data_IF_043351394940
#
_entry.id   IF_043351394940
#
_cell.length_a   1.000
_cell.length_b   1.000
_cell.length_c   1.000
_cell.angle_alpha   90.00
_cell.angle_beta   90.00
_cell.angle_gamma   90.00
#
_symmetry.space_group_name_H-M   'P 1'
#
loop_
_entity.id
_entity.type
_entity.pdbx_description
1 polymer ?
#
# COMPACT_ATOMS: atom_id res chain seq x y z
N UNK A 1 6.10 21.43 7.52
CA UNK A 1 5.38 22.79 7.62
C UNK A 1 4.00 22.80 7.38
N UNK A 2 3.91 22.17 5.63
CA UNK A 2 2.89 22.47 4.92
C UNK A 2 1.27 21.85 5.60
N UNK A 3 1.87 20.72 5.80
CA UNK A 3 0.72 19.90 6.09
C UNK A 3 0.06 20.27 7.48
N UNK A 4 1.06 20.32 8.51
CA UNK A 4 0.64 21.29 9.87
C UNK A 4 0.08 22.45 9.98
N UNK A 5 0.32 23.46 8.60
CA UNK A 5 -0.58 24.30 8.38
C UNK A 5 -1.90 24.23 7.45
N UNK A 6 -2.29 22.90 7.47
CA UNK A 6 -3.46 22.37 7.15
C UNK A 6 -3.59 22.73 5.49
N UNK A 7 -2.66 22.69 5.04
CA UNK A 7 -1.89 22.69 3.15
C UNK A 7 -2.25 20.68 3.05
N UNK A 8 -3.16 20.26 2.51
CA UNK A 8 -2.84 18.73 1.70
C UNK A 8 -2.01 19.01 0.74
N UNK A 9 -0.97 18.19 0.82
CA UNK A 9 0.32 17.41 0.42
C UNK A 9 0.69 16.07 0.07
N UNK A 10 1.07 16.31 -1.58
CA UNK A 10 1.58 15.05 -1.78
C UNK A 10 3.16 15.43 -2.31
N UNK A 11 3.44 14.20 -2.75
CA UNK A 11 5.45 14.38 -2.91
C UNK A 11 5.48 13.04 -4.18
N UNK A 12 6.41 13.75 -4.68
CA UNK A 12 6.56 12.24 -6.12
C UNK A 12 8.42 12.17 -5.49
N UNK A 13 8.70 10.75 -5.36
CA UNK A 13 10.17 10.39 -4.77
C UNK A 13 10.38 8.59 -5.04
N UNK A 14 11.94 8.49 -5.26
CA UNK A 14 12.51 7.76 -5.54
C UNK A 14 13.28 6.51 -4.45
N UNK A 15 14.01 5.78 -4.33
CA UNK A 15 14.97 5.28 -3.81
C UNK A 15 15.34 5.80 -2.84
N UNK A 16 17.10 6.55 -2.78
CA UNK A 16 17.55 7.43 -1.80
C UNK A 16 16.67 8.41 -1.23
N UNK A 17 16.06 9.00 -2.39
CA UNK A 17 15.38 10.37 -2.32
C UNK A 17 14.01 9.82 -1.53
N UNK A 18 12.95 9.24 -1.01
CA UNK A 18 12.59 8.30 -0.08
C UNK A 18 13.30 7.99 1.35
N UNK A 19 14.28 7.24 1.12
CA UNK A 19 15.33 6.97 1.96
C UNK A 19 15.29 8.28 3.31
N UNK A 20 15.54 9.13 2.70
CA UNK A 20 16.00 10.70 3.31
C UNK A 20 14.92 11.39 3.74
N UNK A 21 13.90 10.75 3.96
CA UNK A 21 12.43 11.12 4.23
C UNK A 21 11.87 10.63 5.16
N UNK A 22 12.39 9.43 5.76
CA UNK A 22 11.71 8.42 6.85
C UNK A 22 11.94 9.20 8.04
N UNK A 23 12.53 10.06 8.43
CA UNK A 23 12.47 11.13 10.04
C UNK A 23 11.10 11.56 9.79
N UNK A 24 10.98 12.27 8.84
CA UNK A 24 9.68 13.27 8.27
C UNK A 24 8.49 12.09 8.60
N UNK A 25 8.85 10.93 7.95
CA UNK A 25 7.46 10.04 7.79
C UNK A 25 6.98 9.53 9.24
N UNK A 26 8.11 9.43 9.91
CA UNK A 26 7.94 8.71 11.35
C UNK A 26 6.85 10.26 11.68
N UNK A 27 7.54 11.31 11.53
CA UNK A 27 6.80 12.33 12.54
C UNK A 27 5.28 12.85 11.59
N UNK A 28 4.96 12.74 10.42
CA UNK A 28 3.49 12.96 9.37
C UNK A 28 2.84 11.81 10.27
N UNK A 29 2.93 10.53 10.27
CA UNK A 29 2.58 9.94 10.48
C UNK A 29 1.78 9.48 12.05
N UNK A 30 2.98 9.86 12.98
CA UNK A 30 2.32 9.96 14.36
C UNK A 30 1.68 11.34 14.62
N UNK A 31 1.57 12.52 13.56
CA UNK A 31 0.67 13.51 13.95
C UNK A 31 -0.71 13.38 13.39
N UNK A 32 -0.13 11.86 12.64
CA UNK A 32 -1.84 11.31 11.50
C UNK A 32 -2.26 12.51 11.10
N UNK A 33 -1.26 13.04 9.93
CA UNK A 33 -1.09 14.33 8.87
C UNK A 33 -1.68 13.19 7.79
N UNK A 34 -2.45 13.64 7.29
CA UNK A 34 -3.39 13.10 5.67
C UNK A 34 -2.28 13.67 4.39
N UNK A 35 -1.54 12.41 3.69
CA UNK A 35 -1.09 12.87 2.52
C UNK A 35 -0.49 11.56 1.89
N UNK A 36 -0.10 11.82 0.92
CA UNK A 36 0.34 11.06 -0.45
C UNK A 36 1.76 11.30 -0.85
N UNK A 37 2.94 9.70 -0.68
CA UNK A 37 3.83 9.86 -1.17
C UNK A 37 3.85 8.62 -2.43
N UNK A 38 3.69 9.78 -3.50
CA UNK A 38 3.60 8.81 -5.09
C UNK A 38 5.36 8.36 -5.25
N UNK A 39 5.55 6.92 -5.24
CA UNK A 39 6.43 6.29 -5.26
C UNK A 39 7.43 5.49 -6.62
N UNK A 40 7.79 5.73 -7.40
CA UNK A 40 8.12 4.76 -8.12
C UNK A 40 9.65 3.63 -8.06
N UNK A 41 8.89 2.84 -7.57
CA UNK A 41 9.81 2.34 -6.04
C UNK A 41 11.25 1.59 -7.06
N UNK A 42 12.61 2.14 -6.38
CA UNK A 42 13.71 1.56 -6.99
C UNK A 42 14.58 1.41 -6.31
N UNK A 43 15.65 0.45 -6.53
CA UNK A 43 16.25 -0.28 -6.22
C UNK A 43 17.37 0.68 -5.36
N UNK A 44 17.54 0.43 -3.88
CA UNK A 44 18.49 1.82 -3.04
C UNK A 44 19.96 1.17 -3.61
N UNK A 45 21.34 2.02 -3.99
CA UNK A 45 22.06 1.76 -3.75
C UNK A 45 22.98 0.75 -2.69
N UNK A 46 23.71 -0.07 -3.42
CA UNK A 46 24.75 -1.12 -2.11
C UNK A 46 26.10 -1.42 -3.11
N UNK A 47 25.96 -2.16 -2.83
CA UNK A 47 27.42 -2.27 -3.56
C UNK A 47 27.44 -1.78 -5.16
N UNK A 48 26.40 -1.68 -5.77
CA UNK A 48 26.59 -0.65 -7.01
C UNK A 48 25.07 -0.07 -7.15
N UNK A 49 25.17 0.89 -8.17
CA UNK A 49 23.77 1.44 -8.27
C UNK A 49 22.94 0.83 -9.36
N UNK A 50 21.54 0.17 -9.21
CA UNK A 50 21.08 0.18 -10.58
C UNK A 50 19.22 1.00 -10.16
N UNK A 51 18.83 1.18 -11.47
CA UNK A 51 17.65 1.41 -11.61
C UNK A 51 16.55 1.03 -11.89
N UNK A 52 16.78 -0.08 -12.09
CA UNK A 52 15.03 -0.56 -12.52
C UNK A 52 14.67 -1.19 -10.90
N UNK A 53 13.28 -1.60 -11.22
CA UNK A 53 12.16 -1.68 -10.18
C UNK A 53 12.35 -2.57 -9.29
N UNK A 54 12.70 -2.15 -7.97
CA UNK A 54 12.72 -3.08 -6.52
C UNK A 54 12.44 -2.19 -5.28
N UNK A 55 11.82 -3.27 -4.06
CA UNK A 55 11.05 -2.85 -3.33
C UNK A 55 11.41 -2.38 -2.31
N UNK A 56 13.19 -2.62 -2.58
CA UNK A 56 14.08 -1.94 -1.40
C UNK A 56 13.76 -0.80 -0.21
N UNK A 57 13.30 0.35 -1.34
CA UNK A 57 13.00 1.61 -0.96
C UNK A 57 11.93 1.49 -0.07
N UNK A 58 10.93 1.62 -0.56
CA UNK A 58 9.58 1.31 -0.07
C UNK A 58 9.63 0.17 1.31
N UNK A 59 10.24 -1.18 1.20
CA UNK A 59 9.92 -1.96 2.08
C UNK A 59 11.44 -1.05 3.32
N UNK A 60 11.84 -0.49 3.21
CA UNK A 60 12.68 0.52 4.15
C UNK A 60 11.87 1.43 5.22
N UNK A 61 10.64 1.92 4.27
CA UNK A 61 9.14 2.76 5.17
C UNK A 61 8.58 2.01 5.58
N UNK A 62 8.37 0.58 5.30
CA UNK A 62 7.38 -0.01 5.73
C UNK A 62 6.99 0.27 7.58
N UNK A 63 8.10 0.48 8.34
CA UNK A 63 7.46 0.58 10.05
C UNK A 63 7.36 2.27 10.29
N UNK A 64 7.28 2.89 9.29
CA UNK A 64 6.88 4.58 9.82
C UNK A 64 5.84 4.83 9.97
N UNK A 65 4.80 4.00 9.90
CA UNK A 65 3.65 4.08 9.66
C UNK A 65 2.36 4.95 8.86
N UNK A 66 3.62 5.02 7.38
CA UNK A 66 2.18 5.06 6.40
C UNK A 66 1.90 4.03 5.64
N UNK A 67 0.34 4.00 5.34
CA UNK A 67 -0.13 2.84 4.72
C UNK A 67 0.83 2.56 3.84
N UNK A 68 0.66 1.54 3.04
CA UNK A 68 1.03 1.26 1.52
C UNK A 68 0.52 0.71 0.61
N UNK A 69 0.17 1.21 -0.94
CA UNK A 69 -1.24 0.85 -1.48
C UNK A 69 -0.19 0.50 -2.88
N UNK A 70 -0.15 -0.34 -3.73
CA UNK A 70 0.39 -0.99 -4.84
C UNK A 70 -0.14 -1.37 -5.57
N UNK A 71 0.70 -0.43 -6.64
CA UNK A 71 0.03 -1.03 -8.06
C UNK A 71 0.62 -1.90 -9.29
N UNK A 72 0.21 -2.09 -9.78
CA UNK A 72 0.65 -3.21 -11.27
C UNK A 72 0.93 -2.19 -12.82
N UNK A 73 0.41 -1.70 -13.52
CA UNK A 73 0.84 -0.81 -14.34
C UNK A 73 -0.10 0.53 -14.55
N UNK A 74 0.19 1.32 -15.32
CA UNK A 74 -0.33 2.68 -15.41
C UNK A 74 -1.65 2.51 -15.04
N UNK A 75 -2.03 1.78 -15.73
CA UNK A 75 -3.80 2.06 -15.52
C UNK A 75 -4.00 1.64 -14.00
N UNK A 76 -4.13 0.96 -13.54
CA UNK A 76 -3.55 0.76 -12.36
C UNK A 76 -3.46 1.87 -11.35
N UNK A 77 -2.22 2.57 -11.69
CA UNK A 77 -1.72 3.69 -11.10
C UNK A 77 -3.09 5.43 -10.90
N UNK A 78 -3.24 5.02 -12.64
CA UNK A 78 -4.45 6.05 -12.66
C UNK A 78 -5.49 5.87 -11.39
N UNK A 79 -5.77 4.87 -11.47
CA UNK A 79 -7.47 4.29 -10.76
C UNK A 79 -7.04 4.57 -9.73
N UNK A 80 -6.29 3.64 -8.89
CA UNK A 80 -5.81 3.41 -7.12
C UNK A 80 -5.65 4.64 -6.94
N UNK A 81 -4.04 5.38 -7.41
CA UNK A 81 -4.04 6.78 -6.65
C UNK A 81 -5.17 7.83 -5.90
N UNK A 82 -6.59 7.87 -6.48
CA UNK A 82 -7.26 8.50 -6.02
C UNK A 82 -7.65 7.82 -4.29
N UNK A 83 -7.50 6.58 -4.87
CA UNK A 83 -7.81 5.75 -3.71
C UNK A 83 -6.74 6.11 -2.31
N UNK A 84 -5.78 6.05 -2.86
CA UNK A 84 -4.77 6.50 -1.59
C UNK A 84 -5.08 8.27 -0.72
N UNK A 85 -5.75 8.84 -1.81
CA UNK A 85 -5.48 10.30 -1.49
C UNK A 85 -6.96 10.57 -0.83
N UNK A 86 -8.33 9.73 -1.11
CA UNK A 86 -9.30 10.24 -0.70
C UNK A 86 -9.44 8.86 0.67
N UNK A 87 -8.60 8.21 0.99
CA UNK A 87 -8.29 7.16 2.16
C UNK A 87 -7.30 8.10 3.33
N UNK A 88 -6.61 8.68 2.89
CA UNK A 88 -5.25 9.30 3.60
C UNK A 88 -6.29 10.25 4.23
N UNK A 89 -7.27 11.32 3.37
CA UNK A 89 -7.95 12.46 3.98
C UNK A 89 -9.21 11.83 4.80
N UNK A 90 -9.77 11.05 4.60
CA UNK A 90 -11.21 10.23 5.62
C UNK A 90 -10.21 9.68 7.34
N UNK A 91 -9.13 8.32 7.14
CA UNK A 91 -8.68 7.94 7.52
C UNK A 91 -7.34 8.50 8.32
N UNK A 92 -6.91 9.23 8.06
CA UNK A 92 -5.95 10.52 8.56
C UNK A 92 -4.19 9.88 8.60
N UNK A 93 -4.43 8.20 7.90
CA UNK A 93 -2.92 7.75 7.91
C UNK A 93 -2.37 8.48 6.77
N UNK A 94 -0.92 8.63 6.35
CA UNK A 94 -0.37 8.86 5.74
C UNK A 94 -0.02 7.57 4.32
N UNK A 95 -0.23 7.94 3.45
CA UNK A 95 0.01 6.65 2.23
C UNK A 95 1.68 6.98 1.39
N UNK A 96 2.03 5.73 1.26
CA UNK A 96 3.18 5.85 0.07
C UNK A 96 2.16 4.97 -0.56
N UNK A 97 1.97 5.41 -2.01
CA UNK A 97 1.48 4.98 -3.20
C UNK A 97 2.53 4.16 -4.29
N UNK A 98 2.49 3.18 -4.30
CA UNK A 98 3.98 2.99 -5.04
C UNK A 98 3.84 2.08 -6.56
N UNK A 99 4.63 2.26 -7.52
CA UNK A 99 4.46 1.21 -8.50
C UNK A 99 5.80 1.02 -8.53
N UNK A 100 6.26 0.27 -9.74
CA UNK A 100 7.61 -0.11 -10.27
C UNK A 100 8.07 0.49 -11.35
N UNK A 101 9.33 1.25 -10.22
CA UNK A 101 10.15 2.25 -11.06
C UNK A 101 10.91 1.39 -12.39
N UNK A 102 10.94 2.30 -13.13
CA UNK A 102 11.66 1.97 -14.72
C UNK A 102 10.47 0.91 -15.07
N UNK A 103 10.19 -0.11 -14.97
CA UNK A 103 8.98 -0.96 -15.70
C UNK A 103 7.65 -0.54 -15.58
N UNK A 104 7.03 0.18 -14.60
CA UNK A 104 5.97 0.76 -14.67
C UNK A 104 5.89 2.29 -14.87
N UNK A 105 6.67 3.18 -14.66
CA UNK A 105 6.85 5.10 -14.62
C UNK A 105 7.51 5.03 -15.94
N UNK A 106 8.36 3.80 -16.78
CA UNK A 106 8.53 4.07 -18.18
C UNK A 106 7.65 3.45 -19.14
N UNK A 107 6.71 2.91 -18.80
CA UNK A 107 5.88 1.86 -19.87
C UNK A 107 4.93 3.31 -20.77
N UNK A 108 4.71 3.03 -21.83
CA UNK A 108 3.71 3.70 -22.80
C UNK A 108 2.46 3.15 -23.19
N UNK A 109 1.36 2.96 -22.19
CA UNK A 109 0.58 2.61 -22.30
C UNK A 109 -0.87 3.68 -22.77
N UNK A 110 -1.65 3.30 -23.74
CA UNK A 110 -2.75 4.40 -23.49
C UNK A 110 -4.10 3.99 -21.98
N UNK A 111 -4.00 5.00 -21.53
CA UNK A 111 -5.04 4.76 -20.10
C UNK A 111 -6.28 5.54 -20.28
N UNK A 112 -7.38 4.94 -19.46
CA UNK A 112 -8.25 5.93 -19.02
C UNK A 112 -8.06 6.59 -18.07
N UNK A 113 -8.33 8.18 -18.33
CA UNK A 113 -8.12 9.13 -17.53
C UNK A 113 -9.51 9.45 -16.73
N UNK A 114 -9.74 9.64 -15.17
CA UNK A 114 -10.71 10.39 -14.27
C UNK A 114 -11.26 11.75 -14.89
N UNK A 115 -12.18 11.79 -14.45
CA UNK A 115 -12.53 13.38 -14.62
C UNK A 115 -13.03 13.63 -13.36
N UNK A 116 -12.09 15.06 -13.41
CA UNK A 116 -12.44 15.58 -11.84
C UNK A 116 -13.78 15.89 -11.27
N UNK A 117 -14.53 16.08 -11.76
CA UNK A 117 -16.27 15.84 -10.87
C UNK A 117 -16.54 14.46 -10.67
N UNK A 118 -16.08 13.65 -10.77
CA UNK A 118 -16.00 12.23 -10.38
C UNK A 118 -14.99 12.22 -9.02
N UNK A 119 -13.74 12.81 -8.93
CA UNK A 119 -13.01 12.46 -7.97
C UNK A 119 -13.44 13.77 -6.94
N UNK A 120 -14.05 14.46 -7.55
CA UNK A 120 -14.50 15.73 -6.22
C UNK A 120 -15.80 14.93 -5.89
N UNK A 121 -16.69 14.49 -6.39
CA UNK A 121 -17.68 13.66 -5.66
C UNK A 121 -17.63 13.17 -4.96
N UNK A 122 -16.44 11.66 -5.31
CA UNK A 122 -16.06 10.64 -4.19
C UNK A 122 -15.22 11.55 -2.49
N UNK A 123 -14.74 12.81 -2.86
CA UNK A 123 -13.87 13.45 -1.55
C UNK A 123 -15.07 13.72 -0.54
N UNK A 124 -14.84 13.35 0.60
CA UNK A 124 -15.09 13.81 2.17
C UNK A 124 -14.61 15.31 2.23
N UNK A 125 -15.42 16.00 1.82
CA UNK A 125 -15.22 17.10 2.06
C UNK A 125 -15.08 17.99 3.47
N UNK A 126 -16.01 17.20 4.66
CA UNK A 126 -16.01 17.29 6.22
C UNK A 126 -14.58 16.59 6.72
N UNK A 127 -14.19 15.74 6.30
CA UNK A 127 -12.79 15.17 6.56
C UNK A 127 -11.72 16.66 6.13
N UNK A 128 -12.03 16.94 4.66
CA UNK A 128 -11.03 17.63 4.82
C UNK A 128 -11.20 18.97 5.43
N UNK A 129 -12.41 19.50 5.89
CA UNK A 129 -12.81 20.88 6.90
C UNK A 129 -11.92 20.87 8.27
N UNK A 130 -12.28 19.11 8.56
CA UNK A 130 -11.52 18.64 10.07
C UNK A 130 -10.31 18.76 9.85
N UNK A 131 -9.34 18.16 8.87
CA UNK A 131 -8.08 18.03 8.83
C UNK A 131 -7.57 19.99 8.69
N UNK A 132 -8.23 21.01 8.16
CA UNK A 132 -7.92 22.49 8.11
C UNK A 132 -8.36 23.00 9.63
N UNK A 133 -8.83 22.45 10.49
CA UNK A 133 -9.51 23.03 11.64
C UNK A 133 -8.50 22.47 12.73
N UNK A 134 -7.87 21.43 12.23
CA UNK A 134 -6.54 21.09 13.32
C UNK A 134 -5.04 21.87 12.73
N UNK A 135 -5.08 22.80 11.84
CA UNK A 135 -3.86 23.44 11.57
C UNK A 135 -3.47 23.96 12.73
N UNK A 136 -1.93 24.22 12.90
CA UNK A 136 -1.36 25.20 13.57
C UNK A 136 -1.69 26.82 13.26
N UNK A 137 -2.75 27.13 14.38
CA UNK A 137 -2.87 28.46 14.23
C UNK A 137 -2.48 29.10 15.62
N UNK A 138 -1.67 30.75 15.39
CA UNK A 138 -1.59 31.36 16.28
C UNK A 138 -3.06 32.11 17.15
N UNK A 139 -3.93 32.32 16.42
CA UNK A 139 -5.36 32.40 17.01
C UNK A 139 -5.63 31.72 18.49
N UNK A 140 -5.42 30.51 17.97
CA UNK A 140 -5.79 28.88 18.24
C UNK A 140 -4.54 28.29 18.38
N UNK A 141 -3.79 28.59 19.38
CA UNK A 141 -2.34 27.59 19.86
C UNK A 141 -3.02 26.36 20.17
N UNK A 142 -2.42 25.30 19.34
CA UNK A 142 -2.42 23.95 19.78
C UNK A 142 -0.88 23.38 20.12
N UNK A 143 -0.11 22.41 20.88
CA UNK A 143 1.08 21.99 20.84
C UNK A 143 0.82 20.32 20.79
N UNK A 144 1.37 19.76 19.59
CA UNK A 144 1.09 18.14 18.66
C UNK A 144 2.73 17.51 18.71
N UNK A 145 3.18 16.99 18.79
CA UNK A 145 4.38 16.41 18.20
C UNK A 145 5.63 17.10 18.90
N UNK A 146 5.25 17.30 20.46
CA UNK A 146 6.49 18.00 21.16
C UNK A 146 7.15 16.83 21.79
N UNK A 147 7.87 17.03 22.96
CA UNK A 147 8.75 15.92 23.86
C UNK A 147 7.47 15.13 24.76
N UNK A 148 7.51 14.21 24.95
CA UNK A 148 6.69 13.30 25.65
C UNK A 148 7.99 12.53 26.76
N UNK A 149 7.50 12.17 27.71
CA UNK A 149 8.68 11.01 28.60
C UNK A 149 7.75 9.76 28.87
N UNK A 150 8.78 8.70 28.92
CA UNK A 150 8.40 7.51 29.08
C UNK A 150 7.03 6.85 29.51
N UNK A 151 6.65 7.62 30.63
CA UNK A 151 5.52 7.84 31.53
C UNK A 151 4.19 7.90 30.58
N UNK A 152 4.43 8.65 29.20
CA UNK A 152 2.91 8.76 28.25
C UNK A 152 2.91 8.59 27.10
N UNK A 153 4.28 8.14 26.79
CA UNK A 153 4.70 8.00 24.84
C UNK A 153 3.83 7.00 24.44
N UNK A 154 4.73 5.50 25.20
CA UNK A 154 3.87 4.46 24.89
C UNK A 154 2.38 4.02 24.77
N UNK A 155 1.65 4.85 25.50
CA UNK A 155 0.47 4.99 25.81
C UNK A 155 -0.49 5.99 24.36
N UNK A 156 0.51 6.80 24.12
CA UNK A 156 0.09 7.75 22.67
C UNK A 156 0.28 7.08 21.42
N UNK A 157 1.64 6.46 21.92
CA UNK A 157 1.91 5.36 20.65
C UNK A 157 0.92 4.36 20.45
N UNK A 158 0.23 3.78 21.56
CA UNK A 158 -0.66 2.65 21.12
C UNK A 158 -1.96 3.23 21.02
N UNK A 159 -2.23 4.52 20.82
CA UNK A 159 -3.65 5.22 20.83
C UNK A 159 -3.94 4.83 19.30
N UNK A 160 -2.91 5.16 18.91
CA UNK A 160 -2.48 4.95 17.10
C UNK A 160 -3.14 4.04 16.51
N UNK A 161 -3.31 2.67 17.00
CA UNK A 161 -3.95 1.40 17.14
C UNK A 161 -5.20 1.50 16.00
N UNK A 162 -6.06 2.61 16.91
CA UNK A 162 -7.82 2.73 16.00
C UNK A 162 -7.52 3.09 14.29
N UNK A 163 -7.02 4.39 14.01
CA UNK A 163 -7.16 4.27 12.87
C UNK A 163 -6.33 3.52 12.12
N UNK A 164 -5.41 2.85 12.84
CA UNK A 164 -4.87 1.36 11.62
C UNK A 164 -5.65 0.97 11.49
N UNK A 165 -7.00 0.12 12.63
CA UNK A 165 -7.81 -0.88 12.19
C UNK A 165 -8.83 -0.26 11.41
N UNK A 166 -9.46 0.65 11.54
CA UNK A 166 -10.37 1.13 10.66
C UNK A 166 -10.09 1.88 9.20
N UNK A 167 -9.14 1.60 8.87
CA UNK A 167 -7.88 2.04 7.72
C UNK A 167 -8.87 1.21 6.42
N UNK A 168 -8.53 -0.36 6.54
CA UNK A 168 -8.76 -1.12 5.91
C UNK A 168 -9.81 -1.01 4.97
N UNK A 169 -11.62 -1.05 5.96
CA UNK A 169 -12.46 -0.71 5.44
C UNK A 169 -12.73 0.68 5.07
N UNK A 170 -12.05 1.63 5.56
CA UNK A 170 -11.96 2.90 4.12
C UNK A 170 -10.84 3.08 3.31
N UNK A 171 -10.08 1.68 2.96
CA UNK A 171 -9.62 1.76 1.51
C UNK A 171 -10.80 0.86 0.49
N UNK A 172 -11.28 0.40 1.20
CA UNK A 172 -12.11 -0.85 0.44
C UNK A 172 -13.57 -0.08 0.00
N UNK A 173 -13.67 0.89 1.37
CA UNK A 173 -14.97 1.39 0.65
C UNK A 173 -14.53 2.95 -0.38
N UNK A 174 -13.35 3.09 -0.72
CA UNK A 174 -12.86 4.07 -2.11
C UNK A 174 -12.34 2.92 -3.14
N UNK A 175 -12.44 2.01 -3.05
CA UNK A 175 -12.09 0.64 -3.86
C UNK A 175 -13.46 0.29 -4.78
N UNK A 176 -14.49 0.49 -3.96
CA UNK A 176 -15.57 0.25 -4.31
C UNK A 176 -16.36 1.61 -5.17
N UNK A 177 -16.27 2.26 -4.55
CA UNK A 177 -16.59 3.71 -5.29
C UNK A 177 -15.84 3.69 -6.71
N UNK A 178 -14.77 3.35 -6.74
CA UNK A 178 -13.39 3.11 -8.32
C UNK A 178 -13.97 2.41 -8.78
N UNK A 179 -14.25 1.07 -8.01
CA UNK A 179 -15.37 -0.29 -9.10
C UNK A 179 -16.55 0.48 -9.93
N UNK A 180 -17.48 0.73 -8.97
CA UNK A 180 -18.64 1.40 -9.26
C UNK A 180 -18.69 2.38 -10.86
N UNK A 181 -17.67 3.38 -10.76
CA UNK A 181 -17.12 4.79 -11.40
C UNK A 181 -16.39 3.43 -12.91
N UNK A 182 -15.75 2.90 -12.30
CA UNK A 182 -15.19 1.89 -14.06
C UNK A 182 -14.65 0.72 -14.21
N UNK A 183 -16.51 0.47 -13.37
CA UNK A 183 -16.86 -1.32 -13.61
C UNK A 183 -15.12 -2.08 -13.68
N UNK A 184 -14.48 -1.65 -12.65
CA UNK A 184 -13.38 -2.82 -12.26
C UNK A 184 -13.92 -3.80 -11.35
N UNK A 185 -12.89 -4.23 -10.36
CA UNK A 185 -13.07 -4.82 -9.11
C UNK A 185 -11.87 -5.28 -8.21
N UNK A 186 -11.49 -3.93 -7.62
CA UNK A 186 -10.11 -3.74 -6.86
C UNK A 186 -10.47 -3.86 -5.73
N UNK A 187 -10.13 -4.74 -5.17
CA UNK A 187 -9.80 -4.88 -3.20
C UNK A 187 -8.78 -4.75 -2.87
N UNK A 188 -8.61 -5.11 -1.23
CA UNK A 188 -6.94 -5.09 -0.95
C UNK A 188 -6.48 -6.54 -1.32
N UNK A 189 -6.93 -7.19 -1.46
CA UNK A 189 -5.92 -8.32 -2.14
C UNK A 189 -7.22 -8.90 -3.51
N UNK A 190 -6.52 -9.14 -4.64
CA UNK A 190 -7.27 -9.81 -5.80
C UNK A 190 -6.71 -10.83 -6.09
N UNK A 191 -7.88 -12.10 -6.07
CA UNK A 191 -7.48 -13.29 -6.94
C UNK A 191 -7.43 -13.75 -8.20
N UNK A 192 -6.50 -14.45 -8.83
CA UNK A 192 -6.62 -14.48 -10.05
C UNK A 192 -6.35 -16.27 -10.57
N UNK A 193 -6.82 -16.74 -11.38
CA UNK A 193 -6.79 -18.41 -11.61
C UNK A 193 -7.52 -19.07 -11.25
N UNK A 194 -7.25 -20.43 -11.23
CA UNK A 194 -8.14 -21.48 -10.96
C UNK A 194 -8.71 -21.79 -9.26
N UNK A 195 -10.28 -21.66 -9.66
CA UNK A 195 -11.01 -21.82 -8.21
C UNK A 195 -10.50 -22.75 -7.21
N UNK A 196 -10.05 -24.14 -7.61
CA UNK A 196 -9.85 -25.34 -6.89
C UNK A 196 -7.56 -25.29 -7.19
N UNK A 197 -7.44 -23.93 -7.61
CA UNK A 197 -5.73 -23.86 -7.15
C UNK A 197 -5.47 -24.55 -6.27
N UNK A 198 -4.46 -25.37 -6.50
CA UNK A 198 -3.31 -26.16 -6.05
C UNK A 198 -2.22 -25.42 -5.13
N UNK A 199 -1.96 -24.56 -6.17
CA UNK A 199 -0.32 -23.86 -5.79
C UNK A 199 -0.63 -22.47 -6.50
N UNK A 200 -0.03 -21.72 -5.38
CA UNK A 200 -0.55 -19.98 -5.41
C UNK A 200 0.69 -19.31 -5.35
N UNK A 201 0.64 -18.51 -6.24
CA UNK A 201 2.23 -17.27 -6.10
C UNK A 201 1.20 -16.07 -5.62
N UNK A 202 2.34 -15.43 -4.27
CA UNK A 202 1.54 -14.12 -3.96
C UNK A 202 2.49 -13.03 -4.58
N UNK A 203 2.22 -12.03 -4.87
CA UNK A 203 3.13 -11.10 -5.77
C UNK A 203 2.28 -9.34 -5.57
N UNK A 204 3.23 -8.57 -5.31
CA UNK A 204 3.08 -7.46 -5.61
C UNK A 204 3.66 -6.58 -6.92
N UNK A 205 2.85 -5.47 -7.24
CA UNK A 205 3.63 -4.76 -8.52
C UNK A 205 3.86 -5.02 -9.66
N UNK A 206 4.70 -4.89 -10.82
CA UNK A 206 4.50 -5.13 -12.57
C UNK A 206 4.72 -6.43 -12.70
N UNK A 207 4.86 -7.37 -11.89
CA UNK A 207 5.40 -8.71 -12.40
C UNK A 207 3.59 -9.43 -11.96
N UNK A 208 2.89 -9.16 -11.81
CA UNK A 208 1.10 -9.50 -11.88
C UNK A 208 0.72 -9.64 -13.17
N UNK A 209 1.64 -8.29 -14.03
CA UNK A 209 0.36 -8.84 -15.53
C UNK A 209 1.32 -9.83 -16.05
N UNK A 210 2.33 -10.15 -15.89
CA UNK A 210 3.46 -10.95 -16.25
C UNK A 210 2.43 -12.59 -15.90
N UNK A 211 2.80 -12.52 -14.53
CA UNK A 211 2.07 -14.09 -13.62
C UNK A 211 0.24 -14.32 -14.19
N UNK A 212 -0.34 -12.95 -14.72
CA UNK A 212 -1.61 -13.10 -15.14
C UNK A 212 -1.74 -14.37 -16.06
N UNK A 213 -0.95 -13.73 -17.23
CA UNK A 213 -0.59 -14.69 -18.85
C UNK A 213 -0.12 -16.07 -18.23
N UNK A 214 0.82 -16.09 -17.59
CA UNK A 214 1.50 -17.46 -17.28
C UNK A 214 0.15 -18.62 -16.43
N UNK A 215 -0.20 -18.07 -15.55
CA UNK A 215 -1.33 -18.65 -15.56
C UNK A 215 -2.74 -18.81 -15.98
N UNK A 216 -3.04 -18.08 -17.10
CA UNK A 216 -3.62 -18.34 -18.02
C UNK A 216 -2.70 -19.62 -19.23
N UNK A 217 -1.91 -19.33 -19.14
CA UNK A 217 -1.25 -20.73 -19.99
C UNK A 217 -1.26 -21.67 -19.30
N UNK A 218 -1.34 -22.11 -18.01
CA UNK A 218 -1.11 -22.88 -17.41
C UNK A 218 -2.08 -24.01 -17.21
N UNK A 219 -3.36 -22.67 -16.41
CA UNK A 219 -4.50 -23.50 -16.30
C UNK A 219 -5.44 -23.91 -17.39
N UNK A 220 -5.00 -23.73 -19.07
CA UNK A 220 -5.65 -24.18 -20.49
C UNK A 220 -4.74 -25.19 -20.69
N UNK A 221 -3.90 -25.51 -19.59
CA UNK A 221 -2.96 -26.73 -19.72
C UNK A 221 -3.60 -27.80 -18.65
N UNK A 222 -4.65 -27.33 -18.14
CA UNK A 222 -5.32 -28.21 -16.53
C UNK A 222 -4.47 -28.24 -14.95
N UNK A 223 -3.41 -27.02 -15.69
CA UNK A 223 -2.67 -27.08 -14.53
C UNK A 223 -3.20 -26.07 -13.24
N UNK A 224 -3.85 -26.51 -11.86
CA UNK A 224 -4.20 -25.83 -10.67
C UNK A 224 -3.64 -24.77 -9.91
N UNK A 225 -3.31 -23.85 -10.97
CA UNK A 225 -2.61 -22.82 -10.14
C UNK A 225 -3.46 -21.25 -9.89
N UNK A 226 -2.81 -20.75 -9.46
CA UNK A 226 -3.16 -19.08 -8.91
C UNK A 226 -2.21 -17.94 -8.50
N UNK A 227 -3.10 -17.03 -8.74
CA UNK A 227 -1.95 -15.88 -8.46
C UNK A 227 -2.92 -15.14 -7.18
N UNK A 228 -2.51 -14.24 -6.43
CA UNK A 228 -2.91 -13.36 -4.71
C UNK A 228 -2.14 -12.48 -5.73
N UNK A 229 -2.93 -10.64 -5.81
CA UNK A 229 -2.04 -9.65 -6.15
C UNK A 229 -2.52 -8.96 -5.05
N UNK A 230 -1.31 -8.05 -4.34
CA UNK A 230 -1.33 -7.47 -2.86
C UNK A 230 -1.49 -6.13 -3.59
N UNK A 231 -2.42 -5.28 -2.99
CA UNK A 231 -2.83 -3.88 -3.31
C UNK A 231 -2.23 -3.15 -2.09
N UNK A 232 -3.24 -3.54 -0.81
CA UNK A 232 -2.53 -2.90 0.68
C UNK A 232 -2.12 -3.71 1.22
N UNK A 233 -0.79 -3.37 1.01
CA UNK A 233 0.40 -4.09 1.48
C UNK A 233 0.70 -3.70 3.23
N UNK A 234 0.12 -2.46 3.61
CA UNK A 234 0.31 -1.58 4.91
C UNK A 234 -1.08 -1.24 5.16
N UNK A 235 -2.02 -0.99 6.12
CA UNK A 235 -1.45 -2.27 7.48
C UNK A 235 -2.08 -3.73 6.61
N UNK A 236 -1.24 -4.45 6.90
CA UNK A 236 -1.58 -5.92 6.24
C UNK A 236 -3.09 -6.71 7.01
N UNK A 237 -3.93 -6.45 6.57
CA UNK A 237 -5.36 -7.71 6.62
C UNK A 237 -5.20 -8.95 6.66
N UNK A 238 -4.78 -9.98 7.50
CA UNK A 238 -4.69 -11.70 7.43
C UNK A 238 -6.11 -11.89 7.11
N UNK A 239 -6.89 -11.72 7.66
CA UNK A 239 -8.48 -12.25 7.38
C UNK A 239 -8.69 -12.17 5.78
N UNK A 240 -8.46 -10.52 5.24
CA UNK A 240 -8.64 -10.68 3.93
C UNK A 240 -7.79 -11.28 2.80
N UNK A 241 -7.01 -11.29 3.24
CA UNK A 241 -5.82 -12.54 2.56
C UNK A 241 -6.31 -13.94 2.50
N UNK A 242 -6.65 -14.33 3.51
CA UNK A 242 -7.06 -15.85 3.71
C UNK A 242 -8.30 -15.84 3.51
N UNK A 243 -9.28 -15.09 2.73
CA UNK A 243 -10.28 -15.54 2.11
C UNK A 243 -10.70 -15.05 1.04
N UNK A 244 -9.29 -14.82 0.02
CA UNK A 244 -8.85 -14.86 -1.29
C UNK A 244 -8.13 -16.03 -1.70
N UNK A 245 -8.04 -17.01 -0.37
CA UNK A 245 -6.83 -17.75 -0.87
C UNK A 245 -7.68 -19.14 -0.90
N UNK A 246 -7.73 -19.97 -2.41
CA UNK A 246 -8.63 -21.12 -2.50
C UNK A 246 -8.43 -22.03 -1.38
N UNK A 247 -9.44 -22.58 -0.88
CA UNK A 247 -9.35 -23.50 0.45
C UNK A 247 -8.59 -25.39 -0.11
N UNK A 248 -8.49 -25.23 -1.50
CA UNK A 248 -7.70 -26.98 -2.10
C UNK A 248 -6.03 -26.49 -2.01
N UNK A 249 -5.62 -24.98 -1.89
CA UNK A 249 -4.17 -24.42 -1.60
C UNK A 249 -3.43 -25.73 -1.01
N UNK A 250 -2.22 -25.91 -1.53
CA UNK A 250 -1.02 -26.68 -1.13
C UNK A 250 0.45 -26.27 -1.09
N UNK A 251 0.50 -25.39 -1.52
CA UNK A 251 1.82 -24.60 -1.61
C UNK A 251 1.08 -23.25 -2.07
N UNK A 252 2.35 -21.99 -1.66
CA UNK A 252 2.27 -20.93 -2.01
C UNK A 252 3.33 -20.64 -2.35
N UNK A 253 3.91 -19.70 -3.06
CA UNK A 253 5.18 -19.19 -3.40
C UNK A 253 5.10 -17.62 -3.38
N UNK A 254 6.26 -17.08 -2.68
CA UNK A 254 5.82 -15.32 -2.58
C UNK A 254 7.14 -15.09 -3.41
N UNK A 255 6.94 -13.80 -4.30
CA UNK A 255 7.76 -13.20 -4.90
C UNK A 255 7.64 -11.92 -4.50
N UNK A 256 9.24 -11.85 -3.51
CA UNK A 256 9.37 -10.29 -3.04
C UNK A 256 10.29 -9.94 -4.16
N UNK A 257 10.07 -8.68 -4.35
CA UNK A 257 11.13 -8.06 -5.47
C UNK A 257 12.19 -7.35 -4.89
N UNK A 258 12.86 -7.88 -4.03
CA UNK A 258 14.30 -7.50 -2.98
C UNK A 258 14.36 -8.29 -2.47
N UNK A 259 16.20 -8.05 -1.97
CA UNK A 259 16.72 -8.85 -0.78
C UNK A 259 17.15 -8.08 0.18
N UNK A 260 16.41 -8.82 1.38
CA UNK A 260 16.94 -8.30 3.37
C UNK A 260 17.87 -8.80 3.63
N UNK A 261 19.50 -8.32 3.31
CA UNK A 261 20.77 -9.28 3.93
C UNK A 261 20.31 -9.31 5.17
N UNK A 262 20.44 -10.58 5.51
CA UNK A 262 20.52 -11.13 7.26
C UNK A 262 18.99 -11.84 7.62
N UNK A 263 18.24 -11.50 6.93
CA UNK A 263 16.75 -11.82 7.32
C UNK A 263 16.69 -12.99 6.75
N UNK A 264 15.35 -13.55 7.73
CA UNK A 264 15.32 -15.10 7.03
C UNK A 264 14.36 -15.25 6.13
N UNK A 265 13.26 -13.99 5.62
CA UNK A 265 12.68 -14.35 4.57
C UNK A 265 12.81 -12.63 4.17
N UNK A 266 11.81 -12.43 3.09
CA UNK A 266 12.26 -11.11 2.23
C UNK A 266 10.32 -10.54 3.35
N UNK A 267 10.30 -9.12 3.06
CA UNK A 267 9.44 -8.88 4.03
C UNK A 267 7.93 -9.41 3.65
N UNK A 268 7.51 -9.06 2.41
CA UNK A 268 6.31 -10.10 2.04
C UNK A 268 5.87 -11.31 2.36
N UNK A 269 7.43 -12.12 2.10
CA UNK A 269 7.47 -14.00 2.44
C UNK A 269 6.98 -13.71 3.92
N UNK A 270 7.59 -12.71 4.47
CA UNK A 270 7.38 -13.28 6.50
C UNK A 270 6.24 -12.84 6.67
N UNK A 271 5.05 -11.86 5.99
CA UNK A 271 3.78 -11.43 6.72
C UNK A 271 2.91 -12.84 5.87
N UNK A 272 3.19 -13.17 4.80
CA UNK A 272 2.56 -14.44 4.47
C UNK A 272 2.57 -15.76 5.47
N UNK A 273 3.68 -15.74 5.57
CA UNK A 273 4.18 -17.28 6.44
C UNK A 273 3.67 -17.05 7.75
N UNK A 274 3.60 -15.57 8.54
CA UNK A 274 3.18 -15.53 9.62
C UNK A 274 1.62 -15.40 9.57
N UNK A 275 0.87 -14.99 8.50
CA UNK A 275 -0.96 -15.22 8.19
C UNK A 275 -0.94 -16.38 8.05
N UNK A 276 -0.41 -17.52 7.47
CA UNK A 276 -0.69 -19.08 7.39
C UNK A 276 -0.20 -19.85 8.48
N UNK A 277 0.71 -19.63 10.03
CA UNK A 277 0.82 -19.84 10.17
C UNK A 277 -0.06 -19.27 11.66
N UNK A 278 -0.27 -18.40 11.51
CA UNK A 278 -1.15 -17.98 12.22
C UNK A 278 -2.93 -18.63 12.04
N UNK A 279 -3.20 -19.04 11.25
CA UNK A 279 -4.46 -19.66 10.38
C UNK A 279 -4.08 -21.10 10.30
N UNK A 280 -3.03 -21.44 11.30
CA UNK A 280 -3.20 -22.98 11.08
C UNK A 280 -2.66 -23.82 9.78
N UNK A 281 -2.43 -23.23 8.75
CA UNK A 281 -1.97 -23.44 7.45
C UNK A 281 -0.55 -24.11 7.60
N UNK A 282 0.11 -24.82 8.88
CA UNK A 282 1.59 -25.01 8.67
C UNK A 282 2.09 -26.00 7.36
N UNK A 283 1.04 -26.82 7.21
CA UNK A 283 1.88 -27.76 5.86
C UNK A 283 1.71 -26.96 4.32
N UNK A 284 1.18 -25.91 4.17
CA UNK A 284 1.02 -25.16 3.08
C UNK A 284 2.17 -24.35 2.54
#
# INVERSE_FOLDING_TARGET
>A
GSLAAGALTTTFTASQGLLLMIPNMYKIAGEQLPCVFDVSARTVATQSLNIFGDHSDVYACRQTGFAMLCETNPQEVMDLSPVAHLATIEGKVPFINFFDGFRTSHEIQKIEKWDYADLKEMCNMDAVAAFRAHALNPEHPAMRGSHENGDVFFQHREACNTAYNELPAIVEKYMAKVNEKLGTNYDLFNYYGAEDAERVIVAMGSVNDVAEEVIDYLTAKGEKVGLVKVRLYRPWVSEAFLKVLPKTVKKVAVLDRTKEPGALGDPLYLDVATTLREAGLNDV
#
